data_IF_558665803830
#
_entry.id   IF_558665803830
#
_cell.length_a   1.000
_cell.length_b   1.000
_cell.length_c   1.000
_cell.angle_alpha   90.00
_cell.angle_beta   90.00
_cell.angle_gamma   90.00
#
_symmetry.space_group_name_H-M   'P 1'
#
loop_
_entity.id
_entity.type
_entity.pdbx_description
1 polymer ?
#
# COMPACT_ATOMS: atom_id res chain seq x y z
N UNK A 1 34.98 -87.32 50.56
CA UNK A 1 33.99 -86.56 50.48
C UNK A 1 33.63 -85.40 50.65
N UNK A 2 33.46 -84.61 49.98
CA UNK A 2 33.36 -83.13 50.28
C UNK A 2 31.96 -82.48 49.84
N UNK A 3 31.20 -82.20 50.60
CA UNK A 3 29.65 -81.16 50.08
C UNK A 3 29.17 -80.33 49.29
N UNK A 4 28.07 -80.44 48.29
CA UNK A 4 27.51 -79.87 47.36
C UNK A 4 27.48 -78.75 48.11
N UNK A 5 28.59 -77.22 47.40
CA UNK A 5 27.62 -75.81 48.24
C UNK A 5 26.17 -75.89 47.50
N UNK A 6 25.12 -75.82 47.88
CA UNK A 6 24.09 -75.20 47.59
C UNK A 6 24.26 -73.75 47.59
N UNK A 7 24.21 -73.28 46.52
CA UNK A 7 23.63 -71.80 45.65
C UNK A 7 22.58 -71.05 45.81
N UNK A 8 22.54 -70.63 46.99
CA UNK A 8 21.02 -69.50 47.03
C UNK A 8 20.68 -68.43 45.94
N UNK A 9 19.28 -68.77 45.76
CA UNK A 9 18.71 -68.24 44.30
C UNK A 9 17.90 -66.71 45.07
N UNK A 10 18.08 -66.39 46.24
CA UNK A 10 17.65 -65.33 46.44
C UNK A 10 17.89 -63.84 46.04
N UNK A 11 16.73 -63.15 45.96
CA UNK A 11 17.17 -61.62 44.84
C UNK A 11 17.81 -60.79 45.70
N UNK A 12 18.63 -60.61 46.62
CA UNK A 12 19.48 -60.04 47.39
C UNK A 12 20.77 -60.10 47.32
N UNK A 13 21.49 -61.58 46.49
CA UNK A 13 21.99 -62.19 46.04
C UNK A 13 22.98 -61.66 45.19
N UNK A 14 22.07 -61.25 43.38
CA UNK A 14 22.19 -60.75 42.37
C UNK A 14 21.74 -59.22 42.58
N UNK A 15 22.84 -58.26 43.47
CA UNK A 15 23.06 -57.01 42.63
C UNK A 15 23.68 -57.01 41.67
N UNK A 16 23.22 -56.89 40.14
CA UNK A 16 23.54 -56.05 39.03
C UNK A 16 24.23 -54.67 39.62
N UNK A 17 25.68 -54.26 39.62
CA UNK A 17 25.55 -52.82 39.44
C UNK A 17 24.30 -52.08 38.41
N UNK A 18 23.70 -51.12 39.54
CA UNK A 18 22.84 -50.66 38.21
C UNK A 18 23.67 -49.50 37.86
N UNK A 19 23.50 -49.69 36.51
CA UNK A 19 24.21 -48.81 35.70
C UNK A 19 23.56 -47.25 36.02
N UNK A 20 24.80 -46.23 36.41
CA UNK A 20 24.32 -45.01 36.97
C UNK A 20 23.94 -44.43 35.70
N UNK A 21 22.87 -44.60 35.16
CA UNK A 21 22.25 -43.92 34.18
C UNK A 21 23.00 -42.26 34.26
N UNK A 22 23.36 -41.92 33.63
CA UNK A 22 24.49 -40.52 33.66
C UNK A 22 23.46 -39.66 32.78
N UNK A 23 22.25 -39.36 33.20
CA UNK A 23 21.19 -38.16 33.08
C UNK A 23 22.25 -36.95 32.14
N UNK A 24 22.56 -37.46 30.72
CA UNK A 24 22.63 -36.02 30.16
C UNK A 24 22.16 -34.53 30.30
N UNK A 25 22.73 -34.31 30.87
CA UNK A 25 22.24 -32.75 31.11
C UNK A 25 21.75 -31.89 29.95
N UNK A 26 20.75 -31.66 29.96
CA UNK A 26 20.13 -31.09 29.00
C UNK A 26 21.02 -30.08 28.26
N UNK A 27 21.42 -30.12 26.48
CA UNK A 27 22.31 -29.14 26.15
C UNK A 27 21.56 -27.85 25.96
N UNK A 28 22.25 -26.95 27.19
CA UNK A 28 22.00 -25.75 27.21
C UNK A 28 22.17 -25.00 25.82
N UNK A 29 20.96 -25.13 25.12
CA UNK A 29 20.84 -24.94 23.77
C UNK A 29 20.28 -23.00 23.50
N UNK A 30 21.34 -22.31 23.22
CA UNK A 30 21.60 -20.48 23.16
C UNK A 30 21.41 -20.66 21.80
N UNK A 31 20.73 -19.41 21.68
CA UNK A 31 20.85 -18.72 20.39
C UNK A 31 21.71 -19.15 19.48
N UNK A 32 23.14 -18.56 19.93
CA UNK A 32 24.43 -18.87 19.35
C UNK A 32 24.31 -20.33 18.46
N UNK A 33 23.78 -21.21 19.37
CA UNK A 33 23.52 -22.71 18.51
C UNK A 33 22.70 -22.76 17.52
N UNK A 34 21.78 -21.78 16.90
CA UNK A 34 21.09 -22.20 16.02
C UNK A 34 21.70 -21.87 14.74
N UNK A 35 21.62 -22.50 13.68
CA UNK A 35 21.66 -22.26 12.12
C UNK A 35 21.76 -20.85 12.02
N UNK A 36 22.64 -20.27 11.11
CA UNK A 36 22.80 -18.57 10.41
C UNK A 36 21.28 -18.24 9.98
N UNK A 37 20.86 -19.03 9.15
CA UNK A 37 19.40 -19.07 8.61
C UNK A 37 18.32 -18.74 9.42
N UNK A 38 18.70 -19.55 10.95
CA UNK A 38 16.99 -19.04 11.67
C UNK A 38 17.64 -17.74 12.54
N UNK A 39 18.91 -17.59 12.87
CA UNK A 39 19.55 -16.09 13.06
C UNK A 39 18.88 -15.03 12.10
N UNK A 40 19.04 -14.93 10.72
CA UNK A 40 18.67 -14.24 10.18
C UNK A 40 17.48 -13.99 9.78
N UNK A 41 16.31 -15.18 9.62
CA UNK A 41 15.06 -14.98 9.91
C UNK A 41 14.59 -14.15 11.65
N UNK A 42 15.34 -14.33 12.77
CA UNK A 42 14.80 -13.81 13.76
C UNK A 42 15.33 -12.11 13.90
N UNK A 43 16.38 -11.93 13.14
CA UNK A 43 17.19 -10.64 13.01
C UNK A 43 16.09 -9.65 12.18
N UNK A 44 15.54 -10.15 10.83
CA UNK A 44 14.51 -9.61 10.05
C UNK A 44 13.44 -8.68 10.68
N UNK A 45 12.71 -9.37 11.60
CA UNK A 45 11.42 -8.73 12.63
C UNK A 45 11.84 -7.66 13.45
N UNK A 46 13.24 -8.35 14.14
CA UNK A 46 13.88 -6.52 15.05
C UNK A 46 13.64 -5.38 14.46
N UNK A 47 13.61 -4.11 15.19
CA UNK A 47 13.65 -3.08 15.11
C UNK A 47 15.16 -2.77 15.04
N UNK A 48 15.50 -1.65 13.94
CA UNK A 48 17.23 -1.50 14.36
C UNK A 48 17.77 -1.11 15.85
N UNK A 49 16.82 -0.62 16.47
CA UNK A 49 16.91 -0.52 18.35
C UNK A 49 17.52 -2.07 18.82
N UNK A 50 16.68 -3.19 18.19
CA UNK A 50 17.12 -4.27 18.69
C UNK A 50 18.61 -4.77 17.89
N UNK A 51 18.69 -4.66 16.95
CA UNK A 51 19.61 -5.37 16.14
C UNK A 51 20.82 -4.70 16.63
N UNK A 52 20.72 -3.40 16.77
CA UNK A 52 22.06 -2.51 17.48
C UNK A 52 22.77 -3.16 19.12
N UNK A 53 21.44 -3.44 19.56
CA UNK A 53 21.23 -4.16 21.12
C UNK A 53 22.22 -5.80 20.69
N UNK A 54 21.50 -6.60 20.15
CA UNK A 54 22.22 -7.58 19.49
C UNK A 54 23.51 -7.70 19.02
N UNK A 55 24.29 -6.50 18.15
CA UNK A 55 25.25 -6.63 17.81
C UNK A 55 26.30 -6.46 19.16
N UNK A 56 25.54 -5.52 20.04
CA UNK A 56 26.91 -5.52 21.24
C UNK A 56 27.23 -6.71 22.16
N UNK A 57 26.28 -7.74 21.90
CA UNK A 57 26.01 -8.91 22.91
C UNK A 57 27.44 -10.01 22.58
N UNK A 58 27.35 -10.14 21.31
CA UNK A 58 28.19 -11.37 21.09
C UNK A 58 29.02 -10.93 19.90
N UNK A 59 30.68 -11.68 19.52
CA UNK A 59 31.22 -11.30 18.04
C UNK A 59 30.65 -11.92 17.46
N UNK A 60 30.06 -12.90 17.26
CA UNK A 60 29.50 -13.95 15.90
C UNK A 60 27.89 -13.04 15.48
N UNK A 61 27.26 -12.38 16.39
CA UNK A 61 26.08 -11.79 16.27
C UNK A 61 26.85 -10.16 15.89
N UNK A 62 27.39 -10.00 15.98
CA UNK A 62 28.24 -8.62 16.12
C UNK A 62 28.56 -8.70 13.98
N UNK A 63 29.29 -9.79 13.51
CA UNK A 63 29.29 -10.71 12.57
C UNK A 63 28.35 -10.59 11.61
N UNK A 64 27.44 -11.31 12.25
CA UNK A 64 26.11 -11.15 11.40
C UNK A 64 25.17 -10.01 10.66
N UNK A 65 25.61 -9.40 11.58
CA UNK A 65 24.71 -7.69 11.58
C UNK A 65 25.60 -6.64 10.71
N UNK A 66 27.03 -7.05 10.72
CA UNK A 66 27.42 -5.94 10.04
C UNK A 66 27.80 -6.25 8.80
N UNK A 67 28.04 -7.51 8.52
CA UNK A 67 28.28 -8.44 6.78
C UNK A 67 27.07 -8.38 6.41
N UNK A 68 26.09 -8.78 7.11
CA UNK A 68 25.08 -9.32 6.20
C UNK A 68 24.16 -8.16 5.82
N UNK A 69 23.60 -7.83 4.43
CA UNK A 69 23.16 -6.67 4.16
C UNK A 69 21.58 -7.12 4.17
N UNK A 70 20.81 -8.67 4.34
CA UNK A 70 19.71 -8.58 4.23
C UNK A 70 18.99 -8.26 5.66
N UNK A 71 19.99 -8.14 6.92
CA UNK A 71 19.69 -7.37 8.37
C UNK A 71 18.95 -6.25 8.13
N UNK A 72 20.03 -5.61 7.14
CA UNK A 72 19.65 -4.37 7.28
C UNK A 72 18.87 -4.11 6.17
N UNK A 73 18.64 -4.51 5.30
CA UNK A 73 17.33 -4.56 4.08
C UNK A 73 15.91 -4.78 4.70
N UNK A 74 15.77 -5.59 5.88
CA UNK A 74 14.59 -5.98 6.60
C UNK A 74 14.90 -5.10 8.11
N UNK A 75 15.42 -4.17 8.36
CA UNK A 75 15.67 -4.02 9.76
C UNK A 75 14.17 -2.98 9.57
N UNK A 76 13.58 -3.21 10.69
CA UNK A 76 12.04 -2.15 10.97
C UNK A 76 13.19 -0.32 11.68
N UNK A 77 12.59 0.26 10.82
CA UNK A 77 12.31 2.11 11.96
C UNK A 77 11.52 2.28 12.36
N UNK A 78 10.19 1.68 12.40
CA UNK A 78 9.11 1.87 13.22
C UNK A 78 9.57 2.97 14.19
N UNK A 79 8.16 3.82 14.35
CA UNK A 79 8.49 5.32 15.13
C UNK A 79 10.07 5.86 15.35
N UNK A 80 10.91 5.20 14.52
CA UNK A 80 12.23 6.41 13.95
C UNK A 80 11.90 7.05 13.01
N UNK A 81 12.62 8.89 13.72
CA UNK A 81 12.81 9.37 11.86
C UNK A 81 14.31 9.51 11.56
N UNK A 82 14.60 10.04 10.52
CA UNK A 82 15.61 10.27 10.08
C UNK A 82 16.34 11.68 10.88
N UNK A 83 17.30 11.76 11.81
CA UNK A 83 18.16 12.69 11.96
C UNK A 83 19.31 13.06 12.85
N UNK A 84 20.04 13.89 12.63
CA UNK A 84 21.15 13.80 12.50
C UNK A 84 22.11 12.99 13.36
N UNK A 85 21.40 12.54 14.52
CA UNK A 85 21.95 11.19 15.43
C UNK A 85 22.12 9.76 14.93
N UNK A 86 21.29 9.84 13.86
CA UNK A 86 20.56 8.36 13.76
C UNK A 86 20.89 8.23 12.14
N UNK A 87 21.14 9.40 11.06
CA UNK A 87 21.15 9.47 9.86
C UNK A 87 21.93 7.86 9.53
N UNK A 88 23.28 7.88 9.84
CA UNK A 88 24.12 6.96 8.89
C UNK A 88 23.50 5.41 8.65
N UNK A 89 22.64 5.60 10.09
CA UNK A 89 21.73 3.92 9.75
C UNK A 89 20.64 3.93 9.55
N UNK A 90 20.15 4.86 8.90
CA UNK A 90 19.29 4.96 7.98
C UNK A 90 20.04 5.12 6.35
N UNK A 91 20.75 5.62 6.49
CA UNK A 91 22.11 5.87 4.78
C UNK A 91 21.99 4.35 4.50
N UNK A 92 22.72 3.42 5.52
CA UNK A 92 23.83 2.54 5.77
C UNK A 92 21.85 1.59 5.21
N UNK A 93 20.93 1.74 5.46
CA UNK A 93 19.91 0.40 5.27
C UNK A 93 19.26 0.71 4.65
N UNK A 94 19.02 2.09 3.68
CA UNK A 94 18.32 2.60 2.47
C UNK A 94 19.68 1.81 1.15
N UNK A 95 21.14 2.01 1.71
CA UNK A 95 21.80 1.19 0.90
C UNK A 95 21.98 -0.13 0.67
N UNK A 96 21.40 -0.93 1.51
CA UNK A 96 21.12 -2.39 1.65
C UNK A 96 20.01 -2.94 1.16
N UNK A 97 19.21 -2.06 0.64
CA UNK A 97 17.61 -1.84 -0.11
C UNK A 97 16.63 -2.09 1.03
N UNK A 98 16.48 -1.17 2.19
CA UNK A 98 15.36 -1.46 2.86
C UNK A 98 14.65 -0.27 2.07
N UNK A 99 13.13 -0.28 1.91
CA UNK A 99 11.61 0.65 1.35
C UNK A 99 11.59 1.60 2.02
N UNK A 100 11.79 1.34 3.73
CA UNK A 100 11.17 2.06 4.66
C UNK A 100 12.51 2.98 5.22
N UNK A 101 13.18 2.67 5.71
CA UNK A 101 14.42 3.95 4.81
C UNK A 101 14.73 5.00 3.93
N UNK A 102 14.80 4.42 2.83
CA UNK A 102 14.66 5.15 1.75
C UNK A 102 13.21 6.24 1.50
N UNK A 103 12.19 5.64 2.04
CA UNK A 103 10.92 6.46 1.90
C UNK A 103 11.00 7.44 2.69
N UNK A 104 11.57 7.00 4.23
CA UNK A 104 11.54 8.06 5.27
C UNK A 104 12.30 9.58 4.82
N UNK A 105 14.12 8.69 4.27
CA UNK A 105 14.80 9.82 4.28
C UNK A 105 14.35 10.88 2.92
N UNK A 106 13.88 10.12 2.06
CA UNK A 106 13.23 11.02 0.76
C UNK A 106 12.30 11.89 1.20
N UNK A 107 11.15 11.75 2.60
CA UNK A 107 10.54 12.74 2.42
C UNK A 107 10.82 13.74 3.48
N UNK A 108 12.22 12.93 4.74
CA UNK A 108 12.73 14.06 5.05
C UNK A 108 13.46 15.13 4.50
N UNK A 109 14.60 14.85 3.52
CA UNK A 109 14.77 15.90 3.24
C UNK A 109 14.09 16.48 1.77
N UNK A 110 13.14 16.03 1.17
CA UNK A 110 11.93 16.70 0.82
C UNK A 110 11.24 17.84 1.96
N UNK A 111 10.91 17.80 2.76
CA UNK A 111 10.37 18.23 3.68
C UNK A 111 10.85 19.18 4.78
N UNK A 112 12.47 19.06 4.95
CA UNK A 112 13.29 19.47 5.44
C UNK A 112 12.84 19.09 6.75
N UNK A 113 13.17 17.74 7.28
CA UNK A 113 12.16 17.40 8.70
C UNK A 113 13.36 16.60 9.29
N UNK A 114 13.54 16.88 10.48
CA UNK A 114 14.42 15.90 10.71
C UNK A 114 16.10 16.31 10.78
N UNK A 115 16.18 17.14 9.42
CA UNK A 115 17.67 17.10 8.81
C UNK A 115 17.74 18.59 8.54
N UNK A 116 19.08 19.08 9.36
CA UNK A 116 19.21 20.61 9.16
C UNK A 116 20.28 20.44 8.20
N UNK A 117 20.39 21.27 6.96
CA UNK A 117 21.18 21.76 6.11
C UNK A 117 21.19 23.16 6.06
N UNK A 118 22.63 23.75 6.22
CA UNK A 118 23.17 24.97 6.35
C UNK A 118 21.72 25.72 5.26
N UNK A 119 21.68 27.10 5.65
CA UNK A 119 20.59 28.12 4.95
C UNK A 119 21.13 28.38 3.19
N UNK A 120 22.15 28.39 2.88
CA UNK A 120 22.56 28.56 1.66
C UNK A 120 22.33 27.05 1.12
N UNK A 121 21.74 27.09 -0.46
CA UNK A 121 21.52 26.46 -0.93
C UNK A 121 20.49 24.63 -0.50
N UNK A 122 19.84 25.10 0.47
CA UNK A 122 18.97 23.86 1.15
C UNK A 122 18.49 23.06 0.24
N UNK A 123 17.19 24.23 -0.97
CA UNK A 123 16.86 23.49 -1.82
C UNK A 123 17.15 22.40 -2.47
N UNK A 124 18.29 22.70 -3.11
CA UNK A 124 18.80 22.24 -4.09
C UNK A 124 20.01 20.88 -3.67
N UNK A 125 20.32 20.98 -2.54
CA UNK A 125 21.12 19.88 -1.36
C UNK A 125 20.48 18.93 -1.30
N UNK A 126 19.37 19.44 -0.43
CA UNK A 126 18.02 18.50 0.28
C UNK A 126 17.00 17.86 -1.16
N UNK A 127 16.60 18.89 -1.95
CA UNK A 127 16.09 18.20 -3.73
C UNK A 127 16.86 17.06 -4.26
N UNK A 128 18.15 17.03 -4.17
CA UNK A 128 19.53 16.09 -4.59
C UNK A 128 19.03 14.63 -3.59
N UNK A 129 19.06 15.07 -2.45
CA UNK A 129 19.28 14.00 -1.78
C UNK A 129 17.72 13.07 -1.55
N UNK A 130 17.08 14.20 -1.58
CA UNK A 130 15.45 13.53 -1.73
C UNK A 130 15.09 12.53 -2.81
N UNK A 131 15.76 13.02 -4.38
CA UNK A 131 15.31 12.26 -5.71
C UNK A 131 16.54 11.35 -5.34
N UNK A 132 17.69 11.04 -4.67
CA UNK A 132 18.17 9.71 -4.59
C UNK A 132 17.70 8.91 -4.40
N UNK A 133 17.00 8.85 -2.99
CA UNK A 133 15.89 8.09 -2.09
C UNK A 133 15.01 7.89 -2.53
N UNK A 134 14.33 8.64 -3.24
CA UNK A 134 12.44 8.58 -4.13
C UNK A 134 13.20 7.31 -5.18
N UNK A 135 14.01 7.74 -5.84
CA UNK A 135 14.36 6.74 -7.40
C UNK A 135 15.05 5.50 -6.97
N UNK A 136 15.68 5.61 -5.34
CA UNK A 136 15.87 4.08 -4.85
C UNK A 136 14.56 3.48 -4.28
N UNK A 137 13.64 4.24 -3.59
CA UNK A 137 12.57 3.63 -3.44
C UNK A 137 11.26 2.99 -4.36
N UNK A 138 11.68 3.86 -5.47
CA UNK A 138 10.70 3.25 -6.60
C UNK A 138 11.20 2.24 -7.31
N UNK A 139 12.72 1.81 -7.43
CA UNK A 139 13.16 0.66 -7.65
C UNK A 139 13.29 -0.67 -6.52
N UNK A 140 13.12 -0.54 -5.31
CA UNK A 140 12.89 -1.62 -4.24
C UNK A 140 11.29 -1.58 -4.63
N UNK A 141 10.21 -1.32 -5.08
CA UNK A 141 9.03 -1.00 -4.80
C UNK A 141 8.39 -1.63 -6.07
N UNK A 142 8.72 -2.29 -7.31
CA UNK A 142 8.56 -3.12 -8.51
C UNK A 142 6.95 -3.39 -8.44
N UNK A 143 6.52 -4.05 -7.79
CA UNK A 143 5.39 -4.54 -7.17
C UNK A 143 4.17 -3.25 -6.74
N UNK A 144 4.19 -2.14 -7.07
CA UNK A 144 3.52 -1.28 -6.38
C UNK A 144 3.11 -0.03 -7.96
N UNK A 145 2.29 0.52 -7.74
CA UNK A 145 1.86 1.60 -8.12
C UNK A 145 3.05 2.96 -7.94
N UNK A 146 3.82 3.22 -9.30
CA UNK A 146 4.47 4.47 -8.62
C UNK A 146 4.01 5.22 -7.87
N UNK A 147 4.47 6.16 -7.22
CA UNK A 147 4.02 6.90 -5.87
C UNK A 147 4.69 8.31 -5.91
N UNK A 148 5.82 8.55 -5.61
CA UNK A 148 6.78 9.08 -5.42
C UNK A 148 6.31 10.54 -5.83
N UNK A 149 5.59 10.21 -7.26
CA UNK A 149 5.15 11.74 -7.69
C UNK A 149 4.01 13.04 -6.93
N UNK A 150 3.51 12.13 -6.04
CA UNK A 150 2.40 12.21 -4.84
C UNK A 150 3.23 13.39 -3.91
N UNK A 151 4.51 13.26 -3.79
CA UNK A 151 5.21 14.45 -2.74
C UNK A 151 5.86 15.58 -3.19
N UNK A 152 6.14 15.58 -5.05
CA UNK A 152 6.28 16.64 -5.91
C UNK A 152 5.24 17.31 -6.59
N UNK A 153 4.06 16.54 -6.33
CA UNK A 153 3.19 17.89 -7.06
C UNK A 153 3.19 19.23 -7.13
N UNK A 154 2.72 19.55 -7.91
CA UNK A 154 2.78 21.18 -8.13
C UNK A 154 1.67 21.87 -7.67
N UNK A 155 1.88 23.03 -7.05
CA UNK A 155 2.50 24.47 -7.57
C UNK A 155 3.72 23.87 -7.17
N UNK A 156 5.08 24.57 -7.79
CA UNK A 156 6.40 24.68 -7.50
C UNK A 156 6.57 26.51 -7.25
N UNK A 157 7.37 26.56 -6.21
CA UNK A 157 7.93 28.31 -6.26
C UNK A 157 8.40 28.93 -7.48
N UNK A 158 7.75 30.19 -8.10
CA UNK A 158 8.20 30.77 -9.18
C UNK A 158 10.07 31.30 -8.91
N UNK A 159 10.15 31.37 -7.46
CA UNK A 159 11.58 32.83 -6.86
C UNK A 159 12.71 31.87 -7.17
N UNK A 160 12.90 30.68 -7.93
CA UNK A 160 14.04 29.71 -7.43
C UNK A 160 14.08 29.45 -6.21
N UNK A 161 14.53 28.40 -5.84
CA UNK A 161 14.62 27.07 -4.75
C UNK A 161 13.54 26.35 -4.14
N UNK A 162 12.91 25.86 -4.97
CA UNK A 162 11.87 24.37 -4.72
C UNK A 162 12.43 23.28 -4.53
N UNK A 163 12.63 22.65 -3.37
CA UNK A 163 13.02 20.85 -3.24
C UNK A 163 12.55 20.68 -4.37
N UNK A 164 11.15 20.26 -4.18
CA UNK A 164 9.88 19.35 -5.22
C UNK A 164 10.36 19.62 -6.72
N UNK A 165 11.21 20.84 -7.20
CA UNK A 165 11.36 21.27 -8.75
C UNK A 165 12.84 20.17 -8.84
N UNK A 166 13.63 20.77 -7.79
CA UNK A 166 15.04 19.80 -7.76
C UNK A 166 14.66 18.51 -8.07
N UNK A 167 14.16 17.87 -6.99
CA UNK A 167 13.72 16.36 -7.17
C UNK A 167 13.16 16.06 -8.89
N UNK A 168 12.45 16.92 -8.92
CA UNK A 168 11.51 15.96 -10.86
C UNK A 168 12.73 16.29 -11.77
N UNK A 169 14.04 17.77 -11.75
CA UNK A 169 14.96 18.08 -12.71
C UNK A 169 15.71 16.84 -12.45
N UNK A 170 16.23 16.57 -11.53
CA UNK A 170 17.04 15.26 -10.83
C UNK A 170 16.89 14.16 -11.17
N UNK A 171 15.40 13.51 -11.28
CA UNK A 171 15.05 12.39 -11.57
C UNK A 171 15.09 12.36 -13.20
N UNK A 172 14.69 13.64 -13.60
CA UNK A 172 15.11 13.62 -15.22
C UNK A 172 16.01 13.64 -15.57
N UNK A 173 16.82 14.31 -15.21
CA UNK A 173 18.33 13.77 -15.45
C UNK A 173 18.93 12.99 -15.65
N UNK A 174 18.74 11.89 -14.18
CA UNK A 174 19.12 10.86 -13.44
C UNK A 174 18.30 9.38 -15.00
N UNK A 175 16.92 9.63 -15.60
CA UNK A 175 16.55 9.36 -16.42
C UNK A 175 17.29 9.20 -17.76
N UNK A 176 18.25 10.38 -18.04
CA UNK A 176 18.72 10.54 -18.91
C UNK A 176 19.93 9.73 -19.46
N UNK A 177 20.68 9.59 -18.14
CA UNK A 177 21.82 8.91 -18.14
C UNK A 177 21.69 7.29 -17.59
N UNK A 178 20.70 7.04 -17.29
CA UNK A 178 20.45 5.26 -17.11
C UNK A 178 19.44 4.96 -17.68
N UNK A 179 19.45 3.96 -18.54
CA UNK A 179 18.72 3.52 -19.74
C UNK A 179 17.65 2.11 -18.91
N UNK A 180 18.52 1.85 -18.22
CA UNK A 180 17.36 0.16 -17.49
C UNK A 180 17.04 0.79 -16.20
N UNK A 181 15.61 -0.12 -16.20
CA UNK A 181 14.64 -0.08 -14.38
C UNK A 181 14.43 1.32 -14.46
N UNK A 182 14.15 2.58 -15.55
CA UNK A 182 13.45 3.76 -15.05
C UNK A 182 12.24 3.97 -15.38
N UNK A 183 10.98 2.44 -15.75
CA UNK A 183 10.19 3.28 -16.21
C UNK A 183 8.75 3.14 -15.14
N UNK A 184 9.14 3.46 -13.89
CA UNK A 184 8.68 3.83 -12.76
C UNK A 184 8.64 5.31 -12.48
N UNK A 185 10.00 5.81 -12.82
CA UNK A 185 10.68 7.40 -12.44
C UNK A 185 9.75 7.73 -13.72
N UNK A 186 9.45 7.29 -15.35
CA UNK A 186 9.13 7.55 -15.79
C UNK A 186 7.73 7.78 -15.34
N UNK A 187 7.07 7.14 -15.61
CA UNK A 187 5.51 7.44 -15.01
C UNK A 187 5.64 8.31 -14.25
N UNK A 188 6.16 8.78 -12.68
CA UNK A 188 6.08 9.36 -12.22
C UNK A 188 6.41 11.06 -12.58
N UNK A 189 7.30 10.90 -13.18
CA UNK A 189 7.36 12.32 -14.32
C UNK A 189 6.59 12.73 -15.02
N UNK A 190 6.42 11.92 -15.48
CA UNK A 190 4.88 11.61 -16.48
C UNK A 190 3.69 12.40 -15.87
N UNK A 191 3.00 11.81 -14.81
CA UNK A 191 2.56 11.99 -14.13
C UNK A 191 2.38 13.90 -13.59
N UNK A 192 3.55 13.86 -12.35
CA UNK A 192 3.28 15.41 -12.41
C UNK A 192 3.60 16.39 -13.49
N UNK A 193 3.82 16.01 -14.48
CA UNK A 193 3.75 17.20 -15.84
C UNK A 193 2.45 17.07 -16.20
N UNK A 194 1.36 15.63 -16.30
CA UNK A 194 -0.25 15.80 -16.67
C UNK A 194 -0.85 16.58 -15.79
N UNK A 195 -0.05 16.68 -14.16
CA UNK A 195 -1.18 18.03 -13.34
C UNK A 195 -0.88 19.41 -13.73
N UNK A 196 0.20 20.03 -14.77
CA UNK A 196 -0.17 21.23 -15.46
C UNK A 196 -0.93 21.07 -16.63
N UNK A 197 -2.00 22.79 -16.37
CA UNK A 197 -2.76 22.67 -17.07
C UNK A 197 -2.39 23.20 -18.41
N UNK A 198 -1.06 23.09 -19.22
CA UNK A 198 -0.07 23.39 -20.00
C UNK A 198 -0.08 22.76 -21.16
N UNK A 199 -0.60 23.09 -22.21
CA UNK A 199 -0.67 21.50 -23.74
C UNK A 199 0.89 21.00 -23.60
N UNK A 200 1.99 21.98 -23.75
CA UNK A 200 3.34 21.46 -24.20
C UNK A 200 3.69 20.64 -22.98
N UNK A 201 3.51 21.02 -21.42
CA UNK A 201 3.66 19.96 -20.66
C UNK A 201 2.82 18.59 -20.95
N UNK A 202 1.46 18.86 -20.82
CA UNK A 202 0.45 17.39 -21.55
C UNK A 202 1.01 16.82 -22.38
N UNK A 203 2.07 17.37 -23.88
CA UNK A 203 2.38 16.46 -24.14
C UNK A 203 3.70 16.01 -24.17
N UNK A 204 4.11 16.18 -23.13
CA UNK A 204 5.36 15.74 -22.39
C UNK A 204 5.17 14.88 -22.01
N UNK A 205 3.91 14.96 -21.05
CA UNK A 205 3.61 14.02 -19.88
C UNK A 205 3.35 12.48 -20.39
N UNK A 206 2.38 12.51 -22.10
CA UNK A 206 2.39 12.08 -22.58
C UNK A 206 3.67 10.83 -23.47
N UNK A 207 4.19 11.28 -24.03
CA UNK A 207 5.88 10.87 -24.24
C UNK A 207 6.66 9.81 -23.15
N UNK A 208 6.13 10.39 -21.77
CA UNK A 208 7.01 9.74 -20.99
C UNK A 208 6.21 8.73 -20.43
N UNK A 209 4.92 9.00 -20.42
CA UNK A 209 3.51 7.70 -20.53
C UNK A 209 4.55 7.25 -21.21
N UNK A 210 4.50 7.26 -22.88
CA UNK A 210 4.86 6.20 -23.61
C UNK A 210 5.97 5.41 -23.43
N UNK A 211 7.27 6.19 -23.12
CA UNK A 211 8.08 5.37 -22.91
C UNK A 211 8.63 4.64 -21.67
N UNK A 212 7.65 5.12 -20.54
CA UNK A 212 7.38 4.04 -19.54
C UNK A 212 6.56 2.88 -19.75
N UNK A 213 5.82 2.91 -20.53
CA UNK A 213 4.61 1.66 -21.34
C UNK A 213 5.86 0.77 -21.93
N UNK A 214 6.43 1.61 -22.89
CA UNK A 214 7.60 0.59 -23.37
C UNK A 214 8.63 -0.51 -22.77
N UNK A 215 8.76 0.27 -21.72
CA UNK A 215 9.86 -0.33 -20.63
C UNK A 215 9.11 -1.87 -19.83
N UNK A 216 7.32 -1.59 -19.66
CA UNK A 216 6.51 -2.38 -19.01
C UNK A 216 6.10 -2.18 -17.90
N UNK A 217 5.82 -0.65 -17.87
CA UNK A 217 4.79 -0.31 -16.86
C UNK A 217 3.04 -0.41 -17.38
N UNK A 218 2.82 -1.20 -16.80
CA UNK A 218 1.44 -1.42 -16.98
C UNK A 218 0.77 0.01 -16.39
N UNK A 219 0.34 0.57 -15.38
CA UNK A 219 0.00 1.88 -14.96
C UNK A 219 0.07 2.78 -15.94
N UNK A 220 1.55 2.79 -16.57
CA UNK A 220 1.43 3.41 -18.03
C UNK A 220 1.18 3.70 -18.90
N UNK A 221 0.83 1.88 -19.38
CA UNK A 221 -0.19 1.38 -20.48
C UNK A 221 -1.80 1.48 -20.51
N UNK A 222 -1.58 1.25 -19.26
CA UNK A 222 -3.23 1.71 -18.95
C UNK A 222 -4.04 3.18 -19.36
N UNK A 223 -2.86 3.96 -18.94
CA UNK A 223 -3.29 5.20 -18.45
C UNK A 223 -3.26 5.97 -20.03
N UNK A 224 -2.40 5.38 -20.93
CA UNK A 224 -2.57 6.05 -22.19
C UNK A 224 -3.85 5.46 -22.93
N UNK A 225 -4.17 4.05 -22.43
CA UNK A 225 -5.50 3.32 -23.11
C UNK A 225 -6.69 4.26 -23.10
N UNK A 226 -6.56 4.65 -21.56
CA UNK A 226 -7.78 5.51 -20.83
C UNK A 226 -7.97 6.74 -21.53
N UNK A 227 -6.89 7.37 -22.07
CA UNK A 227 -7.50 8.83 -22.90
C UNK A 227 -7.42 8.46 -24.28
N UNK A 228 -6.97 7.54 -24.70
CA UNK A 228 -7.23 7.03 -26.30
C UNK A 228 -8.46 6.93 -25.76
N UNK A 229 -8.95 5.72 -25.52
CA UNK A 229 -10.38 5.08 -25.43
C UNK A 229 -11.54 5.78 -26.33
N UNK A 230 -11.44 7.69 -25.75
CA UNK A 230 -12.99 8.12 -26.32
C UNK A 230 -12.65 8.23 -28.02
N UNK A 231 -11.58 8.05 -28.33
CA UNK A 231 -11.27 8.33 -30.06
C UNK A 231 -11.39 7.33 -30.47
N UNK A 232 -10.23 5.77 -29.93
CA UNK A 232 -10.79 4.44 -30.62
C UNK A 232 -11.87 4.18 -30.56
N UNK A 233 -13.18 4.49 -29.82
CA UNK A 233 -14.39 3.82 -29.93
C UNK A 233 -15.06 4.65 -31.19
N UNK A 234 -14.91 5.65 -32.14
CA UNK A 234 -14.89 6.49 -32.76
C UNK A 234 -15.25 5.15 -34.31
N UNK A 235 -13.87 4.39 -34.57
CA UNK A 235 -13.78 3.34 -35.26
C UNK A 235 -14.19 2.34 -34.88
N UNK A 236 -14.44 1.56 -35.53
CA UNK A 236 -14.90 0.08 -35.26
C UNK A 236 -13.67 -0.53 -34.84
N UNK A 237 -12.53 -0.25 -36.03
CA UNK A 237 -11.47 -1.12 -36.04
C UNK A 237 -10.97 -0.66 -34.77
N UNK A 238 -10.07 0.54 -34.68
CA UNK A 238 -9.61 0.75 -33.25
C UNK A 238 -10.57 0.48 -31.87
N UNK A 239 -11.28 0.25 -32.06
CA UNK A 239 -12.17 -0.41 -30.84
C UNK A 239 -12.14 -1.36 -30.77
N UNK A 240 -12.18 -2.92 -31.60
CA UNK A 240 -11.63 -3.78 -31.45
C UNK A 240 -10.08 -3.76 -30.67
N UNK A 241 -9.49 -3.24 -31.62
CA UNK A 241 -7.98 -3.42 -31.19
C UNK A 241 -7.82 -2.34 -29.52
N UNK A 242 -8.35 -1.46 -29.26
CA UNK A 242 -8.25 -1.22 -27.93
C UNK A 242 -8.69 -2.29 -26.77
N UNK A 243 -9.92 -2.82 -27.06
CA UNK A 243 -10.74 -4.13 -26.52
C UNK A 243 -9.31 -4.92 -26.11
N UNK A 244 -8.80 -5.18 -26.72
CA UNK A 244 -7.85 -6.43 -27.29
C UNK A 244 -6.53 -5.90 -25.87
N UNK A 245 -5.65 -4.87 -25.69
CA UNK A 245 -5.13 -4.25 -25.89
C UNK A 245 -5.74 -3.99 -23.93
N UNK A 246 -6.98 -4.01 -23.37
CA UNK A 246 -7.72 -3.78 -22.53
C UNK A 246 -7.50 -5.01 -22.01
N UNK A 247 -8.16 -6.12 -22.66
CA UNK A 247 -7.98 -7.49 -22.04
C UNK A 247 -6.56 -8.00 -21.79
N UNK A 248 -5.22 -7.64 -22.09
CA UNK A 248 -4.37 -7.85 -22.12
C UNK A 248 -4.15 -7.25 -20.74
N UNK A 249 -3.86 -5.81 -20.88
CA UNK A 249 -3.32 -5.15 -19.17
C UNK A 249 -4.31 -6.51 -18.24
N UNK A 250 -5.66 -6.34 -18.50
CA UNK A 250 -6.10 -6.97 -17.16
C UNK A 250 -5.55 -8.56 -17.14
N UNK A 251 -5.30 -9.08 -17.92
CA UNK A 251 -4.80 -10.23 -17.92
C UNK A 251 -3.05 -10.13 -17.23
N UNK A 252 -2.67 -9.49 -17.78
CA UNK A 252 -1.24 -9.17 -17.07
C UNK A 252 -1.65 -8.94 -15.41
N UNK A 253 -2.39 -8.22 -14.80
CA UNK A 253 -2.91 -8.41 -13.63
C UNK A 253 -3.28 -6.74 -13.32
N UNK A 254 -3.36 -5.99 -14.57
CA UNK A 254 -3.64 -4.50 -13.67
C UNK A 254 -5.19 -4.37 -13.50
N UNK A 255 -5.41 -4.25 -12.09
CA UNK A 255 -7.05 -4.16 -11.97
C UNK A 255 -7.67 -3.12 -12.28
N UNK A 256 -7.49 -1.62 -12.57
CA UNK A 256 -8.11 -0.95 -13.35
C UNK A 256 -8.23 -1.41 -14.40
N UNK A 257 -7.76 -1.92 -15.05
CA UNK A 257 -7.68 -2.78 -16.34
C UNK A 257 -9.02 -3.74 -16.78
N UNK A 258 -9.22 -4.91 -15.72
CA UNK A 258 -10.07 -5.76 -15.12
C UNK A 258 -11.48 -4.98 -14.51
N UNK A 259 -11.31 -3.69 -14.06
CA UNK A 259 -13.02 -2.98 -13.42
C UNK A 259 -13.73 -2.34 -15.17
N UNK A 260 -12.28 -1.86 -15.82
CA UNK A 260 -12.51 -0.95 -16.97
C UNK A 260 -12.95 -2.44 -17.85
N UNK A 261 -12.36 -3.20 -17.85
CA UNK A 261 -13.30 -4.79 -18.72
C UNK A 261 -14.26 -4.96 -18.33
N UNK A 262 -14.57 -5.57 -17.13
CA UNK A 262 -15.98 -5.65 -16.70
C UNK A 262 -16.85 -4.47 -16.94
N UNK A 263 -16.76 -3.23 -16.93
CA UNK A 263 -17.79 -1.97 -17.43
C UNK A 263 -17.73 -2.22 -18.82
N UNK A 264 -16.65 -2.55 -19.53
CA UNK A 264 -17.41 -3.15 -21.07
C UNK A 264 -18.38 -3.96 -21.46
N UNK A 265 -18.47 -5.16 -20.70
CA UNK A 265 -19.14 -6.19 -21.01
C UNK A 265 -20.62 -5.69 -20.76
N UNK A 266 -21.08 -4.76 -19.83
CA UNK A 266 -22.31 -4.15 -20.05
C UNK A 266 -23.07 -3.91 -21.40
N UNK A 267 -21.82 -3.44 -22.50
CA UNK A 267 -22.19 -3.23 -23.79
C UNK A 267 -21.37 -3.89 -24.77
N UNK A 268 -21.78 -5.71 -24.51
CA UNK A 268 -21.35 -7.03 -25.02
C UNK A 268 -21.06 -6.68 -26.38
N UNK A 269 -21.93 -6.56 -27.43
CA UNK A 269 -22.04 -6.01 -28.53
C UNK A 269 -20.81 -5.35 -28.78
N UNK A 270 -20.42 -4.59 -28.63
CA UNK A 270 -19.13 -3.28 -28.53
C UNK A 270 -17.96 -4.71 -28.90
N UNK A 271 -17.68 -5.69 -27.81
CA UNK A 271 -16.58 -6.69 -27.57
C UNK A 271 -17.07 -7.56 -28.75
N UNK A 272 -17.57 -8.22 -29.03
CA UNK A 272 -17.85 -9.34 -29.88
C UNK A 272 -17.98 -10.32 -29.10
N UNK A 273 -18.15 -10.63 -27.54
CA UNK A 273 -18.34 -12.01 -26.78
C UNK A 273 -19.86 -12.12 -26.76
N UNK A 274 -19.71 -13.46 -26.44
CA UNK A 274 -21.22 -14.15 -25.99
C UNK A 274 -21.19 -13.52 -24.44
N UNK A 275 -22.62 -13.41 -24.45
CA UNK A 275 -23.30 -13.22 -23.42
C UNK A 275 -22.66 -13.56 -21.51
N UNK A 276 -22.40 -15.27 -22.19
CA UNK A 276 -22.16 -15.92 -20.84
C UNK A 276 -20.64 -15.48 -21.18
N UNK A 277 -19.36 -15.61 -21.78
CA UNK A 277 -18.23 -15.22 -21.47
C UNK A 277 -18.09 -13.66 -21.23
N UNK A 278 -18.79 -12.81 -21.44
CA UNK A 278 -19.30 -11.26 -20.15
C UNK A 278 -19.32 -11.57 -19.13
N UNK A 279 -20.77 -12.47 -18.58
CA UNK A 279 -20.56 -12.89 -17.30
C UNK A 279 -19.52 -13.91 -16.89
N UNK A 280 -18.48 -14.51 -17.13
CA UNK A 280 -17.87 -14.94 -16.56
C UNK A 280 -16.65 -13.99 -16.54
N UNK A 281 -16.26 -13.10 -17.42
CA UNK A 281 -15.16 -11.97 -16.94
C UNK A 281 -15.68 -11.09 -15.31
N UNK A 282 -17.09 -10.94 -15.41
CA UNK A 282 -17.14 -10.31 -14.11
C UNK A 282 -17.15 -10.95 -13.15
N UNK A 283 -17.42 -12.25 -13.26
CA UNK A 283 -17.70 -13.60 -11.90
C UNK A 283 -16.68 -13.01 -11.33
N UNK A 284 -15.74 -13.72 -12.02
CA UNK A 284 -13.82 -13.74 -11.85
C UNK A 284 -13.31 -12.69 -11.25
N UNK A 285 -13.60 -11.29 -11.99
CA UNK A 285 -13.36 -10.07 -11.26
C UNK A 285 -13.94 -9.50 -9.61
N UNK A 286 -15.54 -10.52 -9.69
CA UNK A 286 -16.24 -10.19 -8.12
C UNK A 286 -15.26 -11.21 -6.87
N UNK A 287 -15.24 -12.63 -7.43
CA UNK A 287 -14.74 -13.66 -7.10
C UNK A 287 -12.94 -13.45 -6.77
N UNK A 288 -12.25 -12.64 -7.62
CA UNK A 288 -10.95 -12.06 -7.09
C UNK A 288 -10.65 -11.15 -5.78
N UNK A 289 -11.87 -10.13 -5.99
CA UNK A 289 -12.31 -9.80 -4.51
C UNK A 289 -12.18 -10.83 -3.29
N UNK A 290 -11.14 -10.42 -2.51
CA UNK A 290 -11.24 -11.36 -0.90
C UNK A 290 -11.01 -10.32 -0.03
N UNK A 291 -11.67 -10.71 1.04
CA UNK A 291 -12.20 -10.25 2.24
C UNK A 291 -10.48 -10.27 2.70
N UNK A 292 -10.61 -9.09 3.16
CA UNK A 292 -8.99 -8.37 4.16
C UNK A 292 -9.35 -9.69 5.60
N UNK A 293 -8.13 -10.32 5.98
CA UNK A 293 -8.49 -11.86 6.82
C UNK A 293 -9.19 -10.48 8.05
N UNK A 294 -9.93 -11.18 8.54
CA UNK A 294 -10.50 -11.04 10.12
C UNK A 294 -9.73 -10.77 11.06
N UNK A 295 -9.26 -11.21 11.36
CA UNK A 295 -8.34 -11.03 12.58
C UNK A 295 -7.74 -9.52 12.84
N UNK A 296 -8.83 -8.69 12.76
CA UNK A 296 -9.31 -7.53 13.17
C UNK A 296 -8.00 -6.34 13.13
N UNK A 297 -8.84 -5.02 11.98
CA UNK A 297 -7.89 -3.51 12.02
C UNK A 297 -7.58 -3.57 13.35
N UNK A 298 -7.61 -4.04 14.56
CA UNK A 298 -7.18 -3.70 16.31
C UNK A 298 -6.14 -5.51 16.17
N UNK A 299 -5.50 -6.09 15.59
CA UNK A 299 -5.19 -7.66 15.98
C UNK A 299 -3.48 -7.09 16.68
N UNK A 300 -3.11 -6.18 15.96
CA UNK A 300 -1.81 -5.38 17.06
C UNK A 300 -2.13 -4.57 17.75
N UNK A 301 -2.69 -4.45 17.93
CA UNK A 301 -3.28 -2.81 19.26
C UNK A 301 -3.74 -3.38 20.32
N UNK A 302 -3.30 -2.44 21.41
CA UNK A 302 -3.12 -2.69 22.79
C UNK A 302 -4.08 -1.67 22.93
N UNK A 303 -4.56 -1.23 22.65
CA UNK A 303 -5.67 0.29 23.06
C UNK A 303 -6.79 0.78 22.77
N UNK A 304 -6.71 0.30 21.40
CA UNK A 304 -7.84 0.76 20.04
C UNK A 304 -8.73 -0.14 20.21
N UNK A 305 -9.81 0.28 19.98
CA UNK A 305 -11.19 -0.17 20.22
C UNK A 305 -12.31 0.31 18.27
N UNK A 306 -13.20 -0.47 18.12
CA UNK A 306 -14.62 -0.08 17.78
C UNK A 306 -14.62 1.18 17.08
N UNK A 307 -15.40 1.30 18.48
CA UNK A 307 -15.80 2.82 18.67
C UNK A 307 -14.74 4.07 18.43
N UNK A 308 -13.46 3.77 18.78
CA UNK A 308 -12.72 4.97 18.43
C UNK A 308 -12.07 4.70 16.41
N UNK A 309 -12.37 4.33 16.32
CA UNK A 309 -12.17 4.10 14.71
C UNK A 309 -13.54 4.69 14.24
N UNK A 310 -14.98 4.53 14.69
CA UNK A 310 -15.92 4.84 14.47
C UNK A 310 -15.96 6.72 14.83
N UNK A 311 -15.93 6.41 15.62
CA UNK A 311 -15.21 8.59 15.86
C UNK A 311 -14.72 9.41 15.01
N UNK A 312 -13.41 8.21 14.22
CA UNK A 312 -12.16 8.60 13.43
C UNK A 312 -12.99 8.74 12.02
N UNK A 313 -13.63 8.12 11.60
CA UNK A 313 -14.25 7.95 10.46
C UNK A 313 -15.35 8.75 10.31
N UNK A 314 -16.37 9.01 10.84
CA UNK A 314 -17.62 9.85 11.38
C UNK A 314 -16.86 11.27 11.18
N UNK A 315 -15.59 11.70 11.72
CA UNK A 315 -15.02 13.14 11.31
C UNK A 315 -14.29 13.03 10.47
N UNK A 316 -13.54 12.01 9.74
CA UNK A 316 -13.22 12.35 8.30
C UNK A 316 -14.13 12.20 7.00
N UNK A 317 -15.38 11.82 7.40
CA UNK A 317 -16.65 12.24 6.40
C UNK A 317 -16.48 13.29 6.64
N UNK A 318 -16.81 14.09 7.69
CA UNK A 318 -17.33 15.77 7.75
C UNK A 318 -15.44 16.66 7.13
N UNK A 319 -14.91 16.29 7.61
CA UNK A 319 -13.69 16.21 6.90
C UNK A 319 -14.09 17.02 5.13
N UNK A 320 -14.49 15.36 4.64
CA UNK A 320 -14.40 15.09 3.12
C UNK A 320 -15.77 15.86 2.69
N UNK A 321 -16.61 16.02 3.46
CA UNK A 321 -18.09 16.81 2.67
C UNK A 321 -17.05 17.97 3.03
N UNK A 322 -16.58 18.43 3.86
CA UNK A 322 -16.49 20.29 4.17
C UNK A 322 -15.41 20.75 2.42
N UNK A 323 -14.66 19.73 2.47
CA UNK A 323 -13.70 19.75 1.51
C UNK A 323 -13.81 19.07 0.15
N UNK A 324 -15.35 18.94 -0.02
CA UNK A 324 -15.98 18.25 -0.75
C UNK A 324 -15.17 17.22 -2.15
N UNK A 325 -14.35 16.17 -1.22
CA UNK A 325 -13.77 14.98 -1.29
C UNK A 325 -14.55 14.31 -1.89
N UNK A 326 -14.70 12.97 -3.62
CA UNK A 326 -15.11 11.93 -3.76
C UNK A 326 -15.29 11.14 -2.74
N UNK A 327 -16.45 10.23 -2.49
CA UNK A 327 -16.89 9.23 -2.06
C UNK A 327 -15.39 8.39 -1.88
N UNK A 328 -14.99 7.98 -3.05
CA UNK A 328 -13.84 7.11 -3.43
C UNK A 328 -12.37 7.84 -2.91
N UNK A 329 -12.04 8.45 -2.63
CA UNK A 329 -10.93 9.30 -1.60
C UNK A 329 -11.27 9.09 -0.34
N UNK A 330 -12.80 8.99 0.17
CA UNK A 330 -13.04 8.84 1.26
C UNK A 330 -12.89 7.39 1.74
N UNK A 331 -13.32 6.16 1.07
CA UNK A 331 -13.07 4.93 1.24
C UNK A 331 -11.78 4.60 1.03
N UNK A 332 -10.76 4.77 -0.23
CA UNK A 332 -9.24 4.79 0.07
C UNK A 332 -8.69 5.21 1.40
N UNK A 333 -9.02 6.61 1.97
CA UNK A 333 -9.24 7.23 2.82
C UNK A 333 -8.42 5.87 4.06
N UNK A 334 -10.04 5.73 4.42
CA UNK A 334 -10.59 4.53 5.42
C UNK A 334 -9.39 2.95 5.34
N UNK A 335 -9.58 2.75 4.30
CA UNK A 335 -8.66 1.71 3.68
C UNK A 335 -7.52 1.73 3.75
N UNK A 336 -6.27 3.04 3.59
CA UNK A 336 -5.28 3.67 4.29
C UNK A 336 -4.78 3.32 6.09
N UNK A 337 -6.13 3.66 6.40
CA UNK A 337 -6.15 3.80 8.07
C UNK A 337 -6.05 2.55 8.48
N UNK A 338 -7.10 1.85 8.04
CA UNK A 338 -7.44 0.04 8.29
C UNK A 338 -6.00 -0.28 8.08
N UNK A 339 -5.49 -0.67 7.17
CA UNK A 339 -4.68 -1.25 6.73
C UNK A 339 -2.79 -0.88 7.36
N UNK A 340 -2.88 0.39 8.03
CA UNK A 340 -1.56 0.46 8.53
C UNK A 340 -1.99 0.45 10.09
N UNK A 341 -3.33 0.34 10.35
CA UNK A 341 -3.96 -0.31 11.88
C UNK A 341 -3.74 -1.76 12.07
N UNK A 342 -3.55 -2.31 10.88
CA UNK A 342 -3.20 -3.93 11.04
C UNK A 342 -1.92 -4.02 11.19
N UNK A 343 -0.79 -3.31 10.85
CA UNK A 343 1.10 -3.15 10.70
C UNK A 343 1.23 -2.74 11.75
N UNK A 344 1.09 -1.73 12.20
CA UNK A 344 2.12 -0.80 13.07
C UNK A 344 0.89 -0.18 14.61
N UNK A 345 1.79 -0.76 15.41
CA UNK A 345 0.70 0.31 16.77
C UNK A 345 0.64 1.48 16.78
N UNK A 346 -0.75 2.53 17.69
CA UNK A 346 -0.90 3.11 17.11
C UNK A 346 -1.23 4.00 18.64
N UNK A 347 -1.07 4.89 19.09
CA UNK A 347 -1.23 5.12 20.79
C UNK A 347 -2.59 6.39 20.14
N UNK A 348 -3.89 6.40 21.08
CA UNK A 348 -5.21 6.76 20.96
C UNK A 348 -4.64 7.89 20.96
N UNK A 349 -3.92 8.93 21.17
CA UNK A 349 -3.85 10.25 20.77
C UNK A 349 -2.83 10.66 19.87
N UNK A 350 -2.76 9.77 18.46
CA UNK A 350 -2.19 9.90 17.66
C UNK A 350 -3.17 9.23 16.37
N UNK A 351 -4.62 8.67 16.68
CA UNK A 351 -5.21 8.41 15.69
C UNK A 351 -6.11 9.30 14.91
N UNK A 352 -6.15 10.07 14.98
CA UNK A 352 -6.78 11.50 14.29
C UNK A 352 -5.26 11.98 13.31
N UNK A 353 -3.94 12.32 14.14
CA UNK A 353 -3.14 12.24 12.99
C UNK A 353 -3.21 11.39 12.34
N UNK A 354 -3.10 9.95 12.37
CA UNK A 354 -3.07 8.35 11.72
C UNK A 354 -3.95 9.22 10.17
N UNK A 355 -5.18 9.54 10.55
CA UNK A 355 -6.49 9.74 9.74
C UNK A 355 -6.42 10.76 8.75
N UNK A 356 -5.95 11.49 9.44
CA UNK A 356 -5.96 13.37 8.66
C UNK A 356 -4.64 13.07 7.48
N UNK A 357 -3.47 12.16 7.87
CA UNK A 357 -2.06 12.12 7.55
C UNK A 357 -2.66 10.83 6.14
N UNK A 358 -3.61 9.95 6.27
CA UNK A 358 -3.68 9.22 4.91
C UNK A 358 -4.69 9.77 4.43
N UNK A 359 -5.29 10.80 4.54
CA UNK A 359 -6.65 11.75 3.76
C UNK A 359 -5.42 12.33 3.26
N UNK A 360 -4.86 13.21 3.77
CA UNK A 360 -3.63 14.16 3.04
C UNK A 360 -2.82 13.30 1.46
N UNK A 361 -2.66 11.81 2.19
CA UNK A 361 -1.78 10.94 1.29
C UNK A 361 -2.81 10.65 -0.01
N UNK A 362 -4.35 10.48 0.21
CA UNK A 362 -4.81 9.62 -0.66
C UNK A 362 -5.40 10.86 -1.92
N UNK A 363 -5.72 12.11 -1.22
CA UNK A 363 -6.48 13.35 -1.85
C UNK A 363 -5.61 13.82 -3.08
N UNK A 364 -3.62 13.79 -2.68
CA UNK A 364 -2.79 13.99 -3.33
C UNK A 364 -2.42 12.39 -4.08
N UNK A 365 -3.25 11.14 -4.09
CA UNK A 365 -2.70 10.28 -5.16
C UNK A 365 -4.25 10.04 -6.06
N UNK A 366 -5.39 10.71 -6.08
CA UNK A 366 -6.00 10.10 -6.95
C UNK A 366 -7.30 11.57 -7.28
N UNK A 367 -6.96 12.92 -6.61
CA UNK A 367 -7.58 13.70 -7.16
C UNK A 367 -6.81 15.22 -7.41
N UNK A 368 -8.08 16.18 -8.10
CA UNK A 368 -7.12 17.40 -8.71
C UNK A 368 -6.78 18.20 -7.47
N UNK A 369 -7.38 18.16 -6.86
CA UNK A 369 -7.96 19.17 -5.42
C UNK A 369 -7.22 18.30 -4.38
N UNK A 370 -6.12 19.20 -3.61
CA UNK A 370 -5.31 18.21 -2.47
C UNK A 370 -5.50 18.77 -0.70
N UNK A 371 -5.60 18.10 -0.03
CA UNK A 371 -5.42 18.56 1.20
C UNK A 371 -4.01 18.73 1.58
N UNK A 372 -3.69 20.02 1.73
CA UNK A 372 -2.40 20.43 2.53
C UNK A 372 -1.91 20.46 3.34
N UNK A 373 -0.82 19.90 3.88
CA UNK A 373 -0.19 19.58 4.95
C UNK A 373 -0.71 20.70 6.39
N UNK A 374 -0.53 22.24 5.90
CA UNK A 374 -1.25 22.93 6.21
C UNK A 374 -2.72 23.17 7.18
N UNK A 375 -3.45 22.85 6.15
CA UNK A 375 -4.50 22.85 6.00
C UNK A 375 -5.34 21.55 6.93
N UNK A 376 -4.70 20.44 6.67
CA UNK A 376 -5.14 19.38 7.50
C UNK A 376 -4.26 19.75 8.82
N UNK A 377 -3.28 20.03 9.35
CA UNK A 377 -2.71 20.83 10.94
C UNK A 377 -4.24 21.60 11.27
N UNK A 378 -4.69 22.51 10.44
CA UNK A 378 -5.80 23.75 10.87
C UNK A 378 -6.99 22.66 11.29
N UNK A 379 -7.11 22.01 10.27
CA UNK A 379 -8.37 21.12 10.13
C UNK A 379 -8.30 20.16 11.59
N UNK A 380 -7.27 19.71 12.32
CA UNK A 380 -7.16 19.37 13.62
C UNK A 380 -6.86 19.91 15.28
N UNK A 381 -7.30 20.96 14.46
CA UNK A 381 -7.73 22.55 15.90
C UNK A 381 -6.03 22.86 16.02
N UNK A 382 -5.14 22.54 15.10
CA UNK A 382 -3.45 22.52 15.73
C UNK A 382 -2.75 21.76 16.57
N UNK A 383 -3.99 20.76 16.55
CA UNK A 383 -3.43 19.58 18.42
C UNK A 383 -1.91 18.80 17.46
N UNK A 384 -1.75 19.06 15.83
CA UNK A 384 -0.51 18.03 15.44
C UNK A 384 0.25 19.40 14.70
N UNK A 385 1.28 19.19 14.76
CA UNK A 385 2.22 20.17 13.80
C UNK A 385 2.22 19.96 12.48
N UNK A 386 3.19 20.82 11.72
CA UNK A 386 3.71 20.36 10.36
C UNK A 386 4.25 19.19 10.42
N UNK A 387 5.72 19.21 11.27
CA UNK A 387 6.43 17.70 11.15
C UNK A 387 5.73 16.70 11.97
N UNK A 388 4.65 16.63 12.50
CA UNK A 388 4.14 15.03 13.19
C UNK A 388 3.18 14.86 11.75
N UNK A 389 2.85 15.50 10.96
CA UNK A 389 1.91 15.20 9.40
C UNK A 389 3.24 14.16 8.41
N UNK A 390 4.38 15.40 8.62
CA UNK A 390 5.27 14.97 7.71
C UNK A 390 6.32 13.52 7.97
N UNK A 391 5.82 13.56 9.14
CA UNK A 391 6.35 12.42 9.77
C UNK A 391 5.53 11.08 9.74
N UNK A 392 4.30 11.47 9.82
CA UNK A 392 3.36 10.43 9.75
C UNK A 392 2.71 10.00 8.71
N UNK A 393 3.14 10.58 7.36
CA UNK A 393 2.87 10.53 6.09
C UNK A 393 4.15 9.63 5.54
N UNK A 394 5.54 9.54 6.08
CA UNK A 394 6.40 9.16 5.59
C UNK A 394 6.19 7.39 6.54
N UNK A 395 5.48 7.27 8.19
CA UNK A 395 5.10 6.03 8.60
C UNK A 395 4.19 5.24 7.72
N UNK A 396 3.12 5.90 7.08
CA UNK A 396 2.46 5.41 6.52
C UNK A 396 2.73 4.93 5.05
N UNK A 397 3.22 5.48 4.33
CA UNK A 397 3.66 5.27 3.16
C UNK A 397 4.83 3.99 3.44
N UNK A 398 5.43 3.90 4.10
CA UNK A 398 6.31 3.19 4.33
C UNK A 398 5.66 1.67 5.06
N UNK A 399 5.07 1.93 5.91
CA UNK A 399 4.01 1.01 6.54
C UNK A 399 3.42 -0.28 5.53
N UNK A 400 2.84 1.03 4.26
CA UNK A 400 1.78 0.26 3.36
C UNK A 400 2.99 -0.13 2.06
N UNK A 401 3.86 -0.16 2.07
CA UNK A 401 5.13 -0.69 0.64
C UNK A 401 4.72 -0.10 -0.55
N UNK A 402 4.12 1.66 -0.15
CA UNK A 402 3.60 2.48 -1.43
C UNK A 402 2.56 2.08 -1.87
N UNK A 403 1.78 0.84 -1.60
CA UNK A 403 0.56 0.49 -2.17
C UNK A 403 -0.23 1.44 -1.55
N UNK A 404 -0.59 2.66 -2.18
CA UNK A 404 -1.84 3.54 -1.81
C UNK A 404 -3.09 3.29 -2.40
N UNK A 405 -3.37 2.78 -4.03
CA UNK A 405 -4.43 2.55 -4.31
C UNK A 405 -4.41 1.14 -4.35
N UNK A 406 -6.18 0.62 -3.94
CA UNK A 406 -6.19 -0.76 -4.05
C UNK A 406 -8.32 -0.65 -4.41
N UNK A 407 -8.64 -1.42 -5.10
CA UNK A 407 -9.80 -1.66 -5.03
C UNK A 407 -10.57 -1.47 -4.33
N UNK A 408 -11.83 -0.88 -4.00
CA UNK A 408 -12.60 -0.03 -2.45
C UNK A 408 -14.37 -0.66 -3.20
N UNK A 409 -15.09 -0.60 -2.51
CA UNK A 409 -16.70 -0.79 -2.81
C UNK A 409 -17.24 0.26 -3.57
N UNK A 410 -16.52 1.40 -3.64
CA UNK A 410 -16.91 2.30 -4.63
C UNK A 410 -16.73 1.94 -6.03
N UNK A 411 -15.21 1.25 -6.57
CA UNK A 411 -14.58 0.58 -7.45
C UNK A 411 -15.84 -0.51 -8.22
N UNK A 412 -16.53 -1.67 -6.85
CA UNK A 412 -17.20 -2.51 -7.41
C UNK A 412 -18.54 -1.95 -7.71
N UNK A 413 -18.87 -0.84 -7.52
CA UNK A 413 -20.56 -0.58 -6.73
C UNK A 413 -20.66 0.33 -8.52
N UNK A 414 -19.63 0.68 -8.73
CA UNK A 414 -19.67 1.80 -9.83
C UNK A 414 -19.35 0.25 -11.62
N UNK A 415 -18.92 -0.45 -11.29
CA UNK A 415 -19.41 -1.76 -11.90
C UNK A 415 -20.61 -2.51 -12.16
N UNK A 416 -21.20 -2.45 -11.10
CA UNK A 416 -22.48 -2.85 -11.36
C UNK A 416 -23.61 -1.92 -11.36
N UNK A 417 -23.52 -0.67 -10.91
CA UNK A 417 -23.99 0.46 -11.84
C UNK A 417 -23.90 0.37 -13.05
N UNK A 418 -23.23 0.06 -13.85
CA UNK A 418 -22.83 0.18 -15.38
C UNK A 418 -23.94 -1.34 -15.82
N UNK A 419 -23.76 -2.29 -15.09
CA UNK A 419 -24.15 -3.48 -15.99
C UNK A 419 -25.94 -4.04 -15.59
N UNK A 420 -25.96 -2.86 -14.18
CA UNK A 420 -27.35 -3.00 -14.18
C UNK A 420 -28.16 -1.74 -13.90
N UNK A 421 -28.42 -0.79 -15.13
CA UNK A 421 -29.05 0.10 -15.05
C UNK A 421 -29.80 0.67 -14.13
N UNK A 422 -30.11 1.67 -13.40
CA UNK A 422 -30.96 2.09 -12.40
C UNK A 422 -31.73 3.11 -12.28
N UNK A 423 -32.42 3.70 -11.43
CA UNK A 423 -33.41 4.76 -11.23
C UNK A 423 -31.83 5.68 -10.52
N UNK A 424 -31.70 7.06 -10.82
CA UNK A 424 -30.95 7.79 -9.78
C UNK A 424 -31.05 7.74 -8.27
N UNK A 425 -32.65 7.56 -8.04
CA UNK A 425 -33.07 7.62 -6.55
C UNK A 425 -32.08 6.15 -5.57
N UNK A 426 -32.13 5.37 -6.72
CA UNK A 426 -31.98 3.66 -5.88
C UNK A 426 -29.92 3.83 -6.15
N UNK A 427 -29.60 4.66 -7.00
CA UNK A 427 -27.88 4.85 -6.90
C UNK A 427 -27.25 5.33 -6.24
N UNK A 428 -28.26 6.48 -5.59
CA UNK A 428 -27.82 7.47 -4.31
C UNK A 428 -27.66 6.60 -3.58
N UNK A 429 -29.03 5.74 -2.70
CA UNK A 429 -29.06 5.28 -2.04
C UNK A 429 -28.41 3.84 -1.67
N UNK A 430 -27.67 3.01 -2.94
CA UNK A 430 -26.79 2.25 -3.04
C UNK A 430 -25.52 3.06 -2.20
N UNK A 431 -25.59 4.12 -3.31
CA UNK A 431 -23.91 4.91 -2.69
C UNK A 431 -23.78 5.40 -1.20
N UNK A 432 -24.98 5.74 -0.80
CA UNK A 432 -25.27 6.04 0.71
C UNK A 432 -24.86 4.86 1.86
N UNK A 433 -25.44 3.75 0.77
CA UNK A 433 -25.18 2.73 2.13
C UNK A 433 -23.53 2.19 2.10
N UNK A 434 -22.95 2.33 0.14
CA UNK A 434 -21.67 2.18 0.52
C UNK A 434 -21.11 2.48 1.83
N UNK A 435 -20.70 4.12 1.16
CA UNK A 435 -20.53 5.25 2.85
C UNK A 435 -20.72 4.84 4.23
N UNK A 436 -21.91 4.34 4.40
CA UNK A 436 -22.47 3.95 5.63
C UNK A 436 -21.37 2.63 6.26
N UNK A 437 -21.68 1.63 5.02
CA UNK A 437 -20.63 0.50 5.70
C UNK A 437 -19.39 0.97 6.21
N UNK A 438 -18.50 2.21 6.22
CA UNK A 438 -17.13 2.88 6.27
C UNK A 438 -17.15 2.60 8.19
N UNK A 439 -17.91 3.02 8.67
CA UNK A 439 -18.52 3.41 10.11
C UNK A 439 -18.23 1.92 10.89
N UNK A 440 -18.50 0.86 10.47
CA UNK A 440 -18.83 -0.29 10.62
C UNK A 440 -17.61 -1.33 10.80
N UNK A 441 -16.84 -1.45 11.46
CA UNK A 441 -15.50 -2.69 11.64
C UNK A 441 -15.94 -3.79 11.56
N UNK A 442 -17.21 -4.36 11.58
CA UNK A 442 -17.80 -5.93 11.52
C UNK A 442 -17.53 -5.83 10.12
N UNK A 443 -18.07 -5.32 9.30
CA UNK A 443 -18.17 -5.12 7.62
C UNK A 443 -17.08 -5.42 6.47
N UNK A 444 -15.84 -4.97 7.53
CA UNK A 444 -14.17 -5.28 7.34
C UNK A 444 -14.15 -6.96 6.84
N UNK A 445 -15.21 -7.62 7.19
CA UNK A 445 -15.07 -9.17 7.10
C UNK A 445 -15.64 -9.43 5.79
N UNK A 446 -16.05 -9.05 5.30
CA UNK A 446 -16.77 -9.11 3.90
C UNK A 446 -15.89 -8.51 2.78
N UNK A 447 -15.69 -8.84 1.20
CA UNK A 447 -15.12 -8.32 0.36
C UNK A 447 -15.32 -7.05 0.03
N UNK A 448 -15.02 -6.19 -0.65
CA UNK A 448 -15.15 -4.89 -0.92
C UNK A 448 -16.09 -5.16 -2.32
N UNK A 449 -16.39 -6.50 -3.10
CA UNK A 449 -17.43 -6.74 -4.30
C UNK A 449 -18.57 -7.25 -3.82
N UNK A 450 -18.83 -8.00 -2.32
CA UNK A 450 -19.46 -8.74 -1.63
C UNK A 450 -20.42 -7.43 -0.96
N UNK A 451 -19.38 -6.15 -0.42
CA UNK A 451 -20.10 -5.09 0.56
C UNK A 451 -20.95 -4.30 -0.75
N UNK A 452 -19.93 -4.26 -2.46
CA UNK A 452 -20.72 -3.70 -3.05
C UNK A 452 -21.97 -3.91 -3.64
N UNK A 453 -22.67 -5.66 -4.22
CA UNK A 453 -23.57 -6.27 -4.18
C UNK A 453 -24.36 -5.89 -3.44
N UNK A 454 -24.04 -6.34 -1.98
CA UNK A 454 -25.35 -6.27 -0.98
C UNK A 454 -25.89 -4.91 -0.40
N UNK A 455 -25.24 -3.94 -0.97
CA UNK A 455 -25.48 -2.32 -0.69
C UNK A 455 -26.56 -2.46 -2.35
N UNK A 456 -26.17 -2.58 -3.33
CA UNK A 456 -26.99 -2.51 -4.70
C UNK A 456 -28.43 -3.27 -4.09
N UNK A 457 -28.54 -4.48 -3.64
CA UNK A 457 -29.62 -5.40 -3.71
C UNK A 457 -30.35 -4.65 -2.31
N UNK A 458 -30.05 -4.52 -1.08
CA UNK A 458 -30.90 -3.19 -0.54
C UNK A 458 -31.69 -2.34 -0.74
N UNK A 459 -30.42 -1.64 -1.47
CA UNK A 459 -31.16 -0.52 -1.84
C UNK A 459 -32.28 -0.29 -3.36
N UNK A 460 -32.56 -1.61 -3.73
CA UNK A 460 -33.43 -2.07 -4.58
C UNK A 460 -34.54 -2.74 -4.00
N UNK A 461 -34.44 -3.67 -3.15
CA UNK A 461 -35.34 -4.25 -2.01
C UNK A 461 -36.12 -2.89 -1.15
N UNK A 462 -35.08 -1.85 -1.33
CA UNK A 462 -35.80 -0.89 0.06
C UNK A 462 -36.75 -0.02 -0.95
N UNK A 463 -36.62 -0.08 -2.26
CA UNK A 463 -37.23 0.36 -3.24
C UNK A 463 -38.45 -0.32 -3.85
N UNK A 464 -38.99 -1.35 -3.34
CA UNK A 464 -39.75 -2.18 -3.93
C UNK A 464 -39.15 -2.56 -5.36
N UNK A 465 -37.92 -2.53 -5.96
CA UNK A 465 -37.51 -3.76 -6.79
C UNK A 465 -37.12 -4.96 -6.76
N UNK A 466 -38.41 -5.90 -6.55
CA UNK A 466 -37.89 -6.93 -6.63
C UNK A 466 -37.03 -7.89 -8.00
N UNK A 467 -36.67 -8.85 -7.82
CA UNK A 467 -35.78 -9.71 -8.20
C UNK A 467 -36.19 -10.18 -9.57
N UNK A 468 -38.05 -10.11 -10.01
CA UNK A 468 -38.34 -10.54 -11.69
C UNK A 468 -38.30 -9.43 -12.31
N UNK A 469 -37.47 -8.58 -12.74
CA UNK A 469 -37.11 -7.71 -13.44
C UNK A 469 -36.31 -8.37 -14.15
N UNK A 470 -36.71 -8.83 -15.66
CA UNK A 470 -35.75 -9.23 -16.74
C UNK A 470 -34.44 -8.61 -17.04
N UNK A 471 -34.19 -7.70 -16.62
CA UNK A 471 -32.95 -6.54 -16.75
C UNK A 471 -31.70 -7.35 -15.83
N UNK A 472 -31.99 -8.30 -15.09
CA UNK A 472 -30.72 -8.43 -13.95
C UNK A 472 -29.83 -9.71 -15.25
N UNK A 473 -30.29 -10.52 -16.46
CA UNK A 473 -29.94 -10.71 -16.93
C UNK A 473 -28.71 -11.99 -16.68
N UNK A 474 -28.23 -12.55 -17.31
CA UNK A 474 -26.89 -13.77 -16.79
C UNK A 474 -26.23 -13.21 -16.10
N UNK A 475 -26.14 -12.07 -15.20
CA UNK A 475 -25.78 -11.40 -14.07
C UNK A 475 -26.01 -11.73 -12.52
N UNK A 476 -26.96 -12.97 -12.65
CA UNK A 476 -28.14 -13.08 -11.36
C UNK A 476 -27.44 -13.85 -10.62
N UNK A 477 -26.09 -14.41 -11.23
CA UNK A 477 -25.44 -15.52 -10.48
C UNK A 477 -23.87 -14.56 -9.66
N UNK A 478 -23.98 -13.46 -9.54
CA UNK A 478 -23.36 -11.66 -8.70
C UNK A 478 -23.72 -11.91 -7.59
N UNK A 479 -25.30 -11.79 -7.35
CA UNK A 479 -25.99 -10.94 -6.40
C UNK A 479 -26.42 -12.44 -5.56
#
# INVERSE_FOLDING_TARGET
>A
MGSPVIHCRCAKCFCYPSKRRIRRRPRNLTILNLPEDALFHILKWLSVGDILAVRAVHSHLKYLVDNHASVWACASFQELWPSPGNLKLFERAAEKGNFEAAVKLGIAYLYNEGLSVSDEARAEVNGLRASRYFSLAERLNVGAAPFIWLFIRPPWSVSGSCCKAVVHESLRAECQLQKTHRASILHCLGRVLSLFEDEEKQKQARKLFEESANQGCLTSSYLLWESDRRMDMLDPGRCLHSFRKLRDFAAKGCWEAQLSLAKACAHGHQLGLEAKASSEIVCQLFQASHAVNKQRVFSVQKGLNDTMRYILIDWLVEVATMKDFSSLCLHLTVECVDRYLRRRLVPRYRLQLLGIACMVICTRFISKEILTIREAVWLTDNTYKYEDLVRMMGEVVSALDGKIRVPTVVDYKDVLLTLVPMAPRTQHLCSFLCELSLLHTSLAAYAPAHLAAAALLLARLTHGQTLDHPVVGPYWLLL
#
